data_IF_637613994599
#
_entry.id   IF_637613994599
#
_cell.length_a   1.000
_cell.length_b   1.000
_cell.length_c   1.000
_cell.angle_alpha   90.00
_cell.angle_beta   90.00
_cell.angle_gamma   90.00
#
_symmetry.space_group_name_H-M   'P 1'
#
loop_
_entity.id
_entity.type
_entity.pdbx_description
1 polymer ?
#
# COMPACT_ATOMS: atom_id res chain seq x y z
N UNK A 1 15.31 7.23 -20.49
CA UNK A 1 14.81 8.28 -20.90
C UNK A 1 13.24 7.67 -21.33
N UNK A 2 12.39 7.61 -21.23
CA UNK A 2 11.48 6.91 -21.95
C UNK A 2 11.00 8.15 -22.91
N UNK A 3 10.49 7.56 -24.19
CA UNK A 3 10.25 8.15 -25.49
C UNK A 3 8.88 8.23 -25.51
N UNK A 4 8.28 9.28 -25.23
CA UNK A 4 6.48 9.37 -25.61
C UNK A 4 6.11 9.52 -27.00
N UNK A 5 5.88 9.45 -28.06
CA UNK A 5 5.61 9.70 -29.17
C UNK A 5 4.59 9.60 -29.95
N UNK A 6 3.55 8.96 -29.50
CA UNK A 6 2.39 8.44 -29.31
C UNK A 6 1.37 9.16 -28.66
N UNK A 7 0.43 9.50 -29.67
CA UNK A 7 -0.83 10.31 -28.70
C UNK A 7 -2.27 9.33 -28.99
N UNK A 8 -3.21 9.44 -27.87
CA UNK A 8 -4.17 9.20 -28.09
C UNK A 8 -5.35 9.46 -27.70
N UNK A 9 -6.13 10.48 -28.83
CA UNK A 9 -6.59 11.37 -28.50
C UNK A 9 -8.57 10.36 -28.28
N UNK A 10 -8.80 10.88 -26.92
CA UNK A 10 -9.94 10.71 -25.80
C UNK A 10 -11.17 11.75 -25.68
N UNK A 11 -12.03 11.20 -26.10
CA UNK A 11 -13.54 11.91 -25.66
C UNK A 11 -13.95 11.81 -24.64
N UNK A 12 -14.09 12.99 -23.29
CA UNK A 12 -14.91 13.03 -22.07
C UNK A 12 -15.84 13.85 -22.19
N UNK A 13 -16.52 13.73 -21.25
CA UNK A 13 -17.72 14.83 -20.84
C UNK A 13 -17.06 15.52 -19.56
N UNK A 14 -17.27 16.50 -19.51
CA UNK A 14 -17.47 17.27 -18.18
C UNK A 14 -16.83 16.26 -16.85
N UNK A 15 -17.97 15.59 -16.39
CA UNK A 15 -18.13 14.83 -15.14
C UNK A 15 -17.08 14.22 -15.27
N UNK A 16 -16.53 13.17 -16.02
CA UNK A 16 -15.64 12.16 -16.43
C UNK A 16 -14.28 12.74 -16.17
N UNK A 17 -13.82 14.28 -16.94
CA UNK A 17 -12.87 14.97 -16.68
C UNK A 17 -12.65 15.11 -15.05
N UNK A 18 -13.72 15.32 -14.88
CA UNK A 18 -13.61 15.83 -12.83
C UNK A 18 -13.10 14.66 -12.44
N UNK A 19 -13.66 13.58 -12.58
CA UNK A 19 -13.72 12.44 -11.73
C UNK A 19 -11.88 12.09 -12.04
N UNK A 20 -11.33 11.79 -13.39
CA UNK A 20 -10.29 11.32 -13.77
C UNK A 20 -9.11 12.20 -13.11
N UNK A 21 -9.43 13.79 -12.96
CA UNK A 21 -8.08 14.35 -12.09
C UNK A 21 -8.25 14.76 -10.87
N UNK A 22 -9.11 14.34 -10.16
CA UNK A 22 -9.61 13.71 -8.38
C UNK A 22 -8.95 12.77 -8.14
N UNK A 23 -9.01 11.29 -8.99
CA UNK A 23 -8.47 10.28 -9.05
C UNK A 23 -7.10 10.39 -9.45
N UNK A 24 -6.76 11.33 -10.32
CA UNK A 24 -4.65 11.08 -10.63
C UNK A 24 -4.41 12.09 -9.40
N UNK A 25 -5.42 13.33 -9.19
CA UNK A 25 -4.62 13.73 -7.66
C UNK A 25 -4.28 13.25 -6.34
N UNK A 26 -5.38 12.46 -6.22
CA UNK A 26 -5.34 10.91 -5.52
C UNK A 26 -4.42 10.19 -5.35
N UNK A 27 -3.93 9.66 -6.74
CA UNK A 27 -2.93 9.33 -6.99
C UNK A 27 -1.50 9.76 -7.02
N UNK A 28 -1.11 11.14 -6.53
CA UNK A 28 -0.27 12.02 -6.77
C UNK A 28 0.15 11.49 -7.94
N UNK A 29 -0.03 11.63 -9.68
CA UNK A 29 0.00 11.15 -10.68
C UNK A 29 -0.14 12.32 -11.56
N UNK A 30 0.38 12.75 -12.61
CA UNK A 30 0.02 13.63 -13.48
C UNK A 30 -1.20 13.03 -14.38
N UNK A 31 -2.12 13.82 -15.10
CA UNK A 31 -3.75 13.09 -15.97
C UNK A 31 -2.89 11.59 -16.56
N UNK A 32 -2.07 12.64 -17.09
CA UNK A 32 -0.88 11.56 -18.57
C UNK A 32 -0.74 10.50 -17.67
N UNK A 33 0.19 10.67 -16.90
CA UNK A 33 0.74 9.32 -16.27
C UNK A 33 -0.68 8.48 -15.57
N UNK A 34 -1.37 9.08 -14.74
CA UNK A 34 -2.60 8.52 -14.55
C UNK A 34 -3.17 7.48 -15.32
N UNK A 35 -3.71 7.99 -16.67
CA UNK A 35 -4.24 7.35 -17.51
C UNK A 35 -3.27 5.91 -17.98
N UNK A 36 -2.03 6.50 -18.65
CA UNK A 36 -1.47 5.29 -18.63
C UNK A 36 -1.02 4.33 -17.84
N UNK A 37 -1.04 4.23 -16.47
CA UNK A 37 -0.82 3.36 -15.53
C UNK A 37 -2.15 2.80 -15.18
N UNK A 38 -3.21 3.36 -15.51
CA UNK A 38 -4.12 3.18 -15.40
C UNK A 38 -5.07 1.84 -16.42
N UNK A 39 -4.87 2.08 -17.85
CA UNK A 39 -4.93 1.54 -19.03
C UNK A 39 -4.25 0.28 -19.38
N UNK A 40 -2.81 0.46 -18.58
CA UNK A 40 -2.22 -0.86 -18.34
C UNK A 40 -2.11 -1.65 -17.77
N UNK A 41 -2.99 -1.65 -17.05
CA UNK A 41 -3.34 -2.59 -16.14
C UNK A 41 -2.75 -2.45 -14.39
N UNK A 42 -2.43 -1.58 -14.21
CA UNK A 42 -1.41 -1.08 -12.92
C UNK A 42 -2.83 -0.61 -12.63
N UNK A 43 -3.13 -1.08 -11.64
CA UNK A 43 -4.12 -0.66 -10.14
C UNK A 43 -3.64 0.49 -9.55
N UNK A 44 -4.41 1.45 -9.74
CA UNK A 44 -4.36 2.81 -9.43
C UNK A 44 -5.11 2.59 -7.82
N UNK A 45 -4.99 2.17 -6.79
CA UNK A 45 -5.13 2.07 -5.56
C UNK A 45 -4.84 2.60 -4.82
N UNK A 46 -6.24 3.84 -4.37
CA UNK A 46 -6.20 5.25 -3.37
C UNK A 46 -5.62 4.11 -1.60
N UNK A 47 -4.55 4.07 -1.34
CA UNK A 47 -3.92 3.47 -0.02
C UNK A 47 -4.39 4.38 1.09
N UNK A 48 -5.90 4.97 1.31
CA UNK A 48 -6.78 5.81 2.07
C UNK A 48 -7.11 5.05 3.49
N UNK A 49 -7.45 3.63 2.92
CA UNK A 49 -8.19 2.77 3.86
C UNK A 49 -7.10 1.63 4.70
N UNK A 50 -5.98 1.45 4.15
CA UNK A 50 -5.04 1.14 5.14
C UNK A 50 -4.27 2.04 6.12
N UNK A 51 -4.37 3.12 6.48
CA UNK A 51 -3.64 4.01 7.27
C UNK A 51 -4.46 3.77 8.55
N UNK A 52 -5.98 3.67 8.35
CA UNK A 52 -6.20 3.30 10.19
C UNK A 52 -6.05 2.39 10.94
N UNK A 53 -5.23 0.91 10.16
CA UNK A 53 -5.47 -0.14 10.47
C UNK A 53 -3.16 -0.30 10.33
N UNK A 54 -2.41 0.70 10.06
CA UNK A 54 -1.54 0.87 10.05
C UNK A 54 -1.04 1.72 11.72
N UNK A 55 -1.98 2.94 12.05
CA UNK A 55 -2.15 3.56 12.92
C UNK A 55 -2.29 2.46 14.42
N UNK A 56 -3.25 1.71 14.31
CA UNK A 56 -3.60 0.60 15.36
C UNK A 56 -2.59 -0.31 15.73
N UNK A 57 -1.55 -1.18 14.37
CA UNK A 57 -0.88 -1.45 14.86
C UNK A 57 0.74 -1.01 15.28
N UNK A 58 0.76 0.25 15.14
CA UNK A 58 1.47 0.96 15.78
C UNK A 58 1.30 1.27 17.54
N UNK A 59 0.14 1.53 17.71
CA UNK A 59 -0.64 1.91 18.74
C UNK A 59 0.20 0.25 19.79
N UNK A 60 -0.35 -0.68 19.14
CA UNK A 60 -0.16 -2.03 19.96
C UNK A 60 1.35 -2.46 19.88
N UNK A 61 2.41 -2.08 18.95
CA UNK A 61 3.71 -1.98 19.37
C UNK A 61 4.23 -1.21 20.16
N UNK A 62 3.57 -0.07 20.45
CA UNK A 62 4.57 1.15 21.41
C UNK A 62 3.81 0.35 22.83
N UNK A 63 2.93 -0.23 23.08
CA UNK A 63 2.10 -0.58 24.06
C UNK A 63 2.64 -2.11 24.85
N UNK A 64 3.59 -2.89 23.61
CA UNK A 64 4.23 -3.54 23.69
C UNK A 64 5.04 -3.49 24.71
N UNK A 65 6.14 -2.45 23.68
CA UNK A 65 7.26 -1.98 23.89
C UNK A 65 7.46 -1.45 25.90
N UNK A 66 6.19 -0.94 25.92
CA UNK A 66 5.76 -0.10 27.18
C UNK A 66 6.13 -1.64 28.12
N UNK A 67 5.06 -2.94 27.91
CA UNK A 67 5.31 -3.39 28.96
C UNK A 67 6.56 -4.44 28.85
N UNK A 68 7.16 -4.22 28.12
CA UNK A 68 8.50 -4.56 27.88
C UNK A 68 9.68 -4.08 29.05
N UNK A 69 9.60 -3.07 28.90
CA UNK A 69 10.48 -2.15 29.78
C UNK A 69 9.69 -1.89 31.14
N UNK A 70 8.61 -2.09 31.31
CA UNK A 70 8.25 -2.02 32.83
C UNK A 70 8.66 -3.71 33.24
N UNK A 71 8.73 -4.60 32.68
CA UNK A 71 9.03 -6.23 32.88
C UNK A 71 10.93 -6.26 33.01
N UNK A 72 11.91 -5.41 32.15
CA UNK A 72 13.10 -5.17 32.29
C UNK A 72 13.27 -4.31 33.59
N UNK A 73 12.56 -3.64 33.79
CA UNK A 73 12.43 -3.05 35.30
C UNK A 73 12.31 -3.71 36.53
N UNK A 74 11.83 -5.06 36.17
CA UNK A 74 11.24 -5.79 36.98
C UNK A 74 10.04 -5.33 38.04
N UNK A 75 9.78 -4.06 37.42
CA UNK A 75 7.78 -3.67 38.06
C UNK A 75 7.07 -4.67 37.77
N UNK A 76 7.06 -5.24 36.39
CA UNK A 76 5.73 -6.13 36.43
C UNK A 76 6.31 -7.50 35.42
N UNK A 77 5.67 -8.79 36.80
CA UNK A 77 5.33 -9.71 35.80
C UNK A 77 5.07 -10.71 34.80
N UNK A 78 5.35 -9.83 33.57
CA UNK A 78 4.37 -10.77 32.30
C UNK A 78 4.66 -12.21 31.55
N UNK A 79 3.63 -12.78 31.34
CA UNK A 79 3.88 -13.96 31.28
C UNK A 79 2.69 -13.80 30.01
N UNK A 80 3.44 -14.78 29.31
CA UNK A 80 2.89 -15.01 27.60
C UNK A 80 2.98 -13.88 26.70
N UNK A 81 4.16 -13.38 26.71
CA UNK A 81 4.21 -12.48 26.02
C UNK A 81 5.08 -13.05 24.61
N UNK A 82 5.40 -14.27 23.87
CA UNK A 82 5.90 -14.87 22.66
C UNK A 82 4.72 -15.23 22.14
N UNK A 83 3.39 -16.08 22.64
CA UNK A 83 2.57 -15.76 21.77
C UNK A 83 1.51 -14.41 21.09
N UNK A 84 1.38 -13.15 22.10
CA UNK A 84 1.47 -12.26 21.28
C UNK A 84 2.14 -11.64 20.55
N UNK A 85 3.34 -12.02 20.68
CA UNK A 85 4.86 -11.56 19.70
C UNK A 85 4.83 -12.10 18.11
N UNK A 86 4.74 -13.34 18.29
CA UNK A 86 4.33 -14.42 17.37
C UNK A 86 2.54 -13.71 16.34
N UNK A 87 1.40 -13.68 16.96
CA UNK A 87 0.34 -13.80 16.79
C UNK A 87 0.26 -11.80 15.99
N UNK A 88 1.61 -11.30 16.44
CA UNK A 88 1.59 -10.01 15.87
C UNK A 88 2.33 -9.91 14.34
N UNK A 89 3.48 -10.62 14.62
CA UNK A 89 4.38 -10.93 13.75
C UNK A 89 3.66 -11.57 12.45
N UNK A 90 2.84 -12.48 12.47
CA UNK A 90 1.92 -13.00 11.75
C UNK A 90 0.98 -11.63 11.21
N UNK A 91 0.13 -11.19 11.82
CA UNK A 91 -0.41 -10.27 11.31
C UNK A 91 0.29 -9.12 10.31
N UNK A 92 1.43 -8.51 10.76
CA UNK A 92 2.29 -8.22 10.46
C UNK A 92 2.71 -8.39 8.90
N UNK A 93 3.47 -9.95 8.81
CA UNK A 93 3.67 -10.54 7.30
C UNK A 93 2.66 -10.74 6.53
N UNK A 94 1.13 -10.80 6.73
CA UNK A 94 -0.04 -10.71 6.01
C UNK A 94 0.09 -9.01 5.63
N UNK A 95 0.06 -8.58 6.29
CA UNK A 95 -0.11 -7.59 6.06
C UNK A 95 0.72 -6.87 4.60
N UNK A 96 1.90 -7.03 5.13
CA UNK A 96 3.17 -6.75 4.38
C UNK A 96 3.51 -8.11 3.24
N UNK A 97 2.18 -9.24 3.18
CA UNK A 97 2.08 -9.90 1.65
C UNK A 97 0.79 -9.26 0.91
N UNK A 98 0.06 -8.13 1.94
CA UNK A 98 -0.69 -7.94 0.58
C UNK A 98 -0.23 -6.59 0.32
N UNK A 99 0.48 -6.28 0.92
CA UNK A 99 1.26 -4.78 0.25
C UNK A 99 2.36 -5.13 -0.51
N UNK A 100 2.71 -6.34 -0.80
CA UNK A 100 3.83 -6.84 -1.39
C UNK A 100 3.47 -7.70 -2.33
N UNK A 101 2.67 -8.57 -2.36
CA UNK A 101 1.88 -9.69 -3.45
C UNK A 101 1.33 -8.60 -4.01
N UNK A 102 0.90 -7.80 -4.52
CA UNK A 102 0.39 -6.50 -5.51
C UNK A 102 1.83 -5.98 -5.64
N UNK A 103 3.30 -6.33 -5.92
CA UNK A 103 4.33 -6.06 -6.23
C UNK A 103 5.02 -7.07 -7.19
N UNK A 104 4.58 -7.84 -7.14
CA UNK A 104 4.41 -9.70 -7.80
C UNK A 104 3.54 -9.31 -8.90
N UNK A 105 2.35 -9.78 -8.44
CA UNK A 105 1.55 -9.41 -9.68
C UNK A 105 1.54 -8.38 -10.97
N UNK A 106 2.36 -7.23 -10.32
CA UNK A 106 3.05 -5.95 -11.25
C UNK A 106 4.30 -6.16 -12.12
N UNK A 107 5.23 -7.23 -11.53
CA UNK A 107 6.35 -7.57 -11.94
C UNK A 107 6.10 -8.58 -12.81
N UNK A 108 4.99 -9.92 -12.48
CA UNK A 108 4.72 -10.82 -13.91
C UNK A 108 4.34 -10.28 -15.37
N UNK A 109 3.34 -9.29 -14.93
CA UNK A 109 2.93 -8.35 -16.60
C UNK A 109 3.85 -7.49 -17.57
N UNK A 110 5.03 -7.65 -16.55
CA UNK A 110 6.33 -6.51 -17.58
C UNK A 110 7.13 -7.42 -18.07
N UNK A 111 7.20 -8.94 -17.72
CA UNK A 111 7.91 -10.35 -18.64
C UNK A 111 7.13 -10.65 -19.15
N UNK A 112 5.89 -10.82 -19.30
CA UNK A 112 5.49 -11.13 -20.79
C UNK A 112 4.93 -9.91 -21.47
N UNK A 113 6.02 -9.81 -22.71
CA UNK A 113 6.17 -9.50 -23.89
C UNK A 113 7.53 -9.08 -24.96
N UNK A 114 8.19 -9.79 -24.95
CA UNK A 114 8.72 -10.05 -26.54
C UNK A 114 7.75 -10.31 -27.36
N UNK A 115 7.83 -9.12 -28.48
CA UNK A 115 7.82 -9.05 -29.74
C UNK A 115 6.68 -7.50 -30.04
#
# INVERSE_FOLDING_TARGET
MRIRNKNIPIRVTEKELEIIDRKAAKAKLSRTDFLVTAALGKEITLMEDLKPILTELRRIGNNVNQLTKLANAGAVRVVGLQDLTEALGEIHVALMRIALHRKEDAVADSEADPV
#
